data_IF_578016138470
#
_entry.id   IF_578016138470
#
_cell.length_a   1.000
_cell.length_b   1.000
_cell.length_c   1.000
_cell.angle_alpha   90.00
_cell.angle_beta   90.00
_cell.angle_gamma   90.00
#
_symmetry.space_group_name_H-M   'P 1'
#
loop_
_entity.id
_entity.type
_entity.pdbx_description
1 polymer ?
#
# COMPACT_ATOMS: atom_id res chain seq x y z
N UNK A 1 -32.74 15.98 -13.70
CA UNK A 1 -31.27 15.90 -14.43
C UNK A 1 -30.56 14.49 -14.94
N UNK A 2 -30.04 14.37 -15.66
CA UNK A 2 -29.21 13.02 -16.15
C UNK A 2 -27.61 12.92 -15.15
N UNK A 3 -27.76 12.63 -13.38
CA UNK A 3 -27.18 12.36 -12.95
C UNK A 3 -25.60 12.46 -13.07
N UNK A 4 -25.04 13.13 -12.51
CA UNK A 4 -23.31 13.39 -13.13
C UNK A 4 -22.55 12.57 -12.94
N UNK A 5 -22.66 11.47 -12.82
CA UNK A 5 -21.99 9.97 -12.94
C UNK A 5 -20.32 9.50 -13.58
N UNK A 6 -20.56 11.15 -14.11
CA UNK A 6 -18.54 11.00 -14.00
C UNK A 6 -17.70 11.41 -12.43
N UNK A 7 -18.63 12.10 -11.80
CA UNK A 7 -18.17 12.20 -10.41
C UNK A 7 -17.96 10.98 -9.08
N UNK A 8 -18.43 9.98 -10.10
CA UNK A 8 -18.63 8.37 -8.81
C UNK A 8 -17.35 8.27 -8.67
N UNK A 9 -17.02 7.54 -7.50
CA UNK A 9 -15.93 7.06 -7.40
C UNK A 9 -15.75 5.71 -8.39
N UNK A 10 -14.26 5.49 -8.74
CA UNK A 10 -14.48 4.44 -10.17
C UNK A 10 -14.78 3.00 -9.70
N UNK A 11 -14.36 2.71 -8.19
CA UNK A 11 -14.03 1.59 -7.60
C UNK A 11 -15.71 1.23 -6.61
N UNK A 12 -16.24 2.38 -5.73
CA UNK A 12 -17.38 2.00 -5.40
C UNK A 12 -18.32 2.94 -5.85
N UNK A 13 -18.47 3.26 -6.34
CA UNK A 13 -19.66 4.29 -7.05
C UNK A 13 -20.59 5.31 -5.78
N UNK A 14 -19.44 5.73 -5.13
CA UNK A 14 -19.64 6.89 -4.09
C UNK A 14 -20.20 8.16 -4.94
N UNK A 15 -20.89 8.77 -4.79
CA UNK A 15 -21.15 10.18 -5.45
C UNK A 15 -21.16 11.41 -4.71
N UNK A 16 -20.80 11.21 -3.20
CA UNK A 16 -21.01 12.36 -1.98
C UNK A 16 -19.76 12.55 -1.08
N UNK A 17 -18.60 12.70 -2.00
CA UNK A 17 -17.00 12.63 -1.23
C UNK A 17 -16.69 14.31 -1.98
N UNK A 18 -16.40 14.87 -1.39
CA UNK A 18 -15.59 16.31 -1.04
C UNK A 18 -14.97 16.66 -2.02
N UNK A 19 -14.35 18.01 -2.30
CA UNK A 19 -12.68 18.40 -2.74
C UNK A 19 -11.92 17.73 -2.28
N UNK A 20 -11.68 17.86 -0.62
CA UNK A 20 -10.79 17.29 0.10
C UNK A 20 -10.01 15.70 -0.01
N UNK A 21 -11.87 14.96 -0.35
CA UNK A 21 -11.88 13.70 -0.59
C UNK A 21 -11.08 13.09 -1.91
N UNK A 22 -10.59 14.10 -2.78
CA UNK A 22 -10.29 14.22 -4.53
C UNK A 22 -9.05 14.18 -4.74
N UNK A 23 -8.06 14.80 -4.20
CA UNK A 23 -6.40 14.67 -4.43
C UNK A 23 -5.97 13.33 -4.66
N UNK A 24 -6.17 12.87 -6.17
CA UNK A 24 -5.37 11.68 -6.48
C UNK A 24 -4.87 12.24 -7.61
N UNK A 25 -3.75 12.56 -8.49
CA UNK A 25 -3.46 13.05 -9.48
C UNK A 25 -3.21 11.46 -10.24
N UNK A 26 -3.08 11.68 -11.42
CA UNK A 26 -3.44 10.64 -12.61
C UNK A 26 -2.43 8.91 -12.26
N UNK A 27 -0.70 9.56 -11.78
CA UNK A 27 -0.08 8.25 -11.36
C UNK A 27 -0.99 7.68 -10.54
N UNK A 28 -1.12 8.03 -9.35
CA UNK A 28 -1.43 7.12 -8.14
C UNK A 28 -3.05 6.32 -8.78
N UNK A 29 -3.32 6.55 -9.53
CA UNK A 29 -4.88 5.56 -10.29
C UNK A 29 -3.90 4.74 -11.24
N UNK A 30 -2.80 4.67 -12.37
CA UNK A 30 -2.59 3.84 -12.30
C UNK A 30 -1.98 2.94 -11.67
N UNK A 31 -1.52 2.94 -10.45
CA UNK A 31 -0.78 2.12 -9.53
C UNK A 31 -2.24 1.59 -9.02
N UNK A 32 -3.07 2.13 -8.56
CA UNK A 32 -4.50 1.25 -8.23
C UNK A 32 -5.15 0.61 -9.17
N UNK A 33 -4.94 1.09 -10.63
CA UNK A 33 -5.62 0.10 -11.49
C UNK A 33 -4.41 -1.57 -11.46
N UNK A 34 -2.81 -1.25 -10.97
CA UNK A 34 -2.15 -2.17 -11.10
C UNK A 34 -2.54 -2.96 -9.81
N UNK A 35 -2.54 -2.36 -8.31
CA UNK A 35 -2.83 -3.76 -7.19
C UNK A 35 -4.11 -3.90 -7.36
N UNK A 36 -5.01 -3.41 -8.05
CA UNK A 36 -6.53 -4.32 -8.27
C UNK A 36 -6.53 -5.38 -9.50
N UNK A 37 -5.48 -5.07 -10.22
CA UNK A 37 -5.26 -6.52 -11.54
C UNK A 37 -4.76 -7.01 -10.53
N UNK A 38 -3.72 -7.00 -9.97
CA UNK A 38 -2.87 -7.79 -9.27
C UNK A 38 -3.65 -8.80 -8.08
N UNK A 39 -4.20 -7.83 -7.67
CA UNK A 39 -5.10 -8.79 -6.23
C UNK A 39 -6.33 -9.10 -5.98
N UNK A 40 -7.29 -8.55 -6.77
CA UNK A 40 -8.55 -8.87 -7.92
C UNK A 40 -8.96 -10.05 -8.63
N UNK A 41 -7.90 -9.77 -9.65
CA UNK A 41 -7.63 -10.46 -10.62
C UNK A 41 -9.12 -10.37 -11.63
N UNK A 42 -9.67 -8.58 -11.86
CA UNK A 42 -10.63 -8.08 -12.63
C UNK A 42 -9.54 -6.99 -13.18
N UNK A 43 -9.69 -6.88 -14.64
CA UNK A 43 -9.53 -6.01 -15.59
C UNK A 43 -10.68 -4.72 -15.64
N UNK A 44 -10.24 -3.70 -15.10
CA UNK A 44 -11.17 -2.51 -15.27
C UNK A 44 -10.01 -1.34 -16.13
N UNK A 45 -11.45 -1.41 -17.34
CA UNK A 45 -11.03 -1.02 -18.63
C UNK A 45 -11.04 1.12 -18.22
N UNK A 46 -9.84 1.27 -18.95
CA UNK A 46 -9.86 3.10 -19.23
C UNK A 46 -11.11 3.42 -19.57
N UNK A 47 -11.44 4.41 -18.95
CA UNK A 47 -12.69 5.58 -19.63
C UNK A 47 -11.79 6.57 -20.72
N UNK A 48 -12.52 6.14 -21.79
CA UNK A 48 -12.07 7.31 -22.97
C UNK A 48 -12.43 8.62 -22.77
N UNK A 49 -11.49 9.45 -22.64
CA UNK A 49 -11.30 10.88 -22.33
C UNK A 49 -12.18 11.79 -21.24
N UNK A 50 -12.30 10.46 -19.84
CA UNK A 50 -12.49 10.69 -18.79
C UNK A 50 -11.31 10.46 -17.61
N UNK A 51 -11.04 11.79 -17.02
CA UNK A 51 -10.21 11.34 -15.54
C UNK A 51 -11.19 10.37 -14.61
N UNK A 52 -10.95 8.97 -14.32
CA UNK A 52 -11.79 8.76 -13.20
C UNK A 52 -11.43 9.34 -11.81
N UNK A 53 -12.67 9.20 -11.23
CA UNK A 53 -12.40 9.75 -9.73
C UNK A 53 -11.99 8.71 -8.77
N UNK A 54 -11.49 8.61 -7.66
CA UNK A 54 -11.45 7.70 -6.67
C UNK A 54 -11.24 8.07 -5.17
N UNK A 55 -12.79 7.94 -4.15
CA UNK A 55 -12.72 8.36 -3.53
C UNK A 55 -11.76 8.00 -2.33
N UNK A 56 -11.03 8.90 -1.45
CA UNK A 56 -10.03 8.78 -0.27
C UNK A 56 -9.90 7.16 0.43
N UNK A 57 -11.40 6.68 0.69
CA UNK A 57 -11.72 5.43 1.38
C UNK A 57 -11.06 3.91 0.22
N UNK A 58 -11.28 4.05 -0.70
CA UNK A 58 -10.52 3.33 -1.67
C UNK A 58 -9.58 3.60 -1.88
N UNK A 59 -8.62 4.87 -2.44
CA UNK A 59 -7.76 4.79 -2.53
C UNK A 59 -6.38 4.16 -0.98
N UNK A 60 -6.74 4.92 0.02
CA UNK A 60 -6.36 4.26 1.35
C UNK A 60 -6.40 2.81 1.60
N UNK A 61 -7.34 1.85 1.32
CA UNK A 61 -7.73 0.57 1.38
C UNK A 61 -6.66 0.13 -0.09
N UNK A 62 -6.57 0.40 -1.49
CA UNK A 62 -5.66 0.04 -2.09
C UNK A 62 -4.08 0.39 -1.89
N UNK A 63 -3.63 1.46 -0.53
CA UNK A 63 -2.49 1.58 -0.40
C UNK A 63 -2.19 0.40 0.77
N UNK A 64 -2.59 0.37 1.42
CA UNK A 64 -2.83 -0.90 2.51
C UNK A 64 -2.57 -2.34 2.04
N UNK A 65 -3.84 -2.24 0.76
CA UNK A 65 -3.70 -3.49 0.38
C UNK A 65 -2.35 -4.04 -0.88
N UNK A 66 -1.57 -2.89 -0.92
CA UNK A 66 -0.17 -2.97 -2.21
C UNK A 66 1.06 -3.50 -0.90
N UNK A 67 0.83 -2.81 0.49
CA UNK A 67 1.81 -2.87 1.47
C UNK A 67 1.68 -4.28 1.25
N UNK A 68 0.30 -4.81 1.75
CA UNK A 68 0.22 -5.95 2.51
C UNK A 68 0.95 -7.15 1.65
N UNK A 69 0.06 -6.99 0.27
CA UNK A 69 0.96 -7.85 -0.85
C UNK A 69 2.37 -7.54 -0.62
N UNK A 70 3.05 -6.79 -0.61
CA UNK A 70 4.53 -6.40 -0.37
C UNK A 70 5.77 -7.31 0.41
N UNK A 71 4.35 -7.42 2.01
CA UNK A 71 4.89 -8.07 3.10
C UNK A 71 4.71 -9.81 2.85
N UNK A 72 3.84 -9.69 2.06
CA UNK A 72 3.16 -11.30 1.87
C UNK A 72 4.76 -12.26 0.81
N UNK A 73 5.02 -11.24 -0.19
CA UNK A 73 5.69 -11.78 -0.92
C UNK A 73 7.34 -11.70 -0.16
N UNK A 74 7.64 -10.51 0.50
CA UNK A 74 8.76 -10.77 0.91
C UNK A 74 9.12 -11.86 2.22
N UNK A 75 7.98 -12.18 3.10
CA UNK A 75 7.52 -13.60 4.20
C UNK A 75 7.79 -14.72 3.00
N UNK A 76 7.31 -14.80 1.79
CA UNK A 76 7.14 -16.11 1.23
C UNK A 76 8.66 -16.39 0.76
N UNK A 77 9.53 -15.38 0.08
CA UNK A 77 10.86 -15.65 -0.01
C UNK A 77 11.72 -15.91 1.27
N UNK A 78 11.41 -15.18 2.62
CA UNK A 78 12.12 -15.64 3.71
C UNK A 78 11.80 -16.77 4.16
N UNK A 79 10.40 -17.46 3.88
CA UNK A 79 10.57 -18.85 4.21
C UNK A 79 10.96 -19.68 3.43
N UNK A 80 10.98 -19.65 1.68
CA UNK A 80 11.66 -20.41 0.96
C UNK A 80 13.10 -20.93 1.26
N UNK A 81 14.10 -19.20 1.65
CA UNK A 81 15.64 -19.49 2.37
C UNK A 81 15.38 -20.11 3.26
N UNK A 82 14.60 -20.34 4.29
CA UNK A 82 14.46 -21.31 5.52
C UNK A 82 14.47 -22.36 5.20
N UNK A 83 13.21 -22.70 4.30
CA UNK A 83 13.15 -24.35 3.84
C UNK A 83 13.83 -24.87 3.20
N UNK A 84 14.83 -24.18 2.25
CA UNK A 84 16.31 -24.42 1.27
C UNK A 84 17.09 -24.76 2.50
N UNK A 85 17.55 -24.06 3.59
CA UNK A 85 19.00 -23.98 4.14
C UNK A 85 18.76 -25.24 5.22
N UNK A 86 20.01 -25.50 5.69
CA UNK A 86 20.36 -27.04 6.35
C UNK A 86 19.56 -26.38 8.01
N UNK A 87 18.81 -27.05 8.91
CA UNK A 87 18.12 -26.75 10.04
C UNK A 87 19.34 -26.64 10.77
N UNK A 88 20.37 -26.95 10.66
CA UNK A 88 21.78 -27.23 11.73
C UNK A 88 22.23 -25.79 11.17
N UNK A 89 22.22 -24.75 12.46
CA UNK A 89 22.78 -23.72 12.76
C UNK A 89 22.17 -22.33 11.63
N UNK A 90 20.87 -22.35 11.87
CA UNK A 90 20.04 -21.37 10.92
C UNK A 90 19.92 -20.21 11.62
N UNK A 91 20.39 -18.83 11.83
CA UNK A 91 20.21 -17.54 12.23
C UNK A 91 19.11 -16.77 11.90
N UNK A 92 18.00 -17.45 12.35
CA UNK A 92 16.70 -16.73 11.62
C UNK A 92 16.57 -15.36 11.75
N UNK A 93 17.28 -14.99 12.67
CA UNK A 93 17.20 -12.97 12.80
C UNK A 93 17.57 -12.35 12.12
N UNK A 94 19.50 -13.04 11.50
CA UNK A 94 19.55 -12.37 10.17
C UNK A 94 19.10 -13.00 9.06
N UNK A 95 18.01 -13.88 8.92
CA UNK A 95 17.23 -14.03 7.52
C UNK A 95 16.30 -13.04 7.36
N UNK A 96 15.12 -12.97 9.13
CA UNK A 96 14.44 -11.99 8.96
C UNK A 96 15.05 -10.63 8.59
N UNK A 97 16.46 -9.60 9.15
CA UNK A 97 16.92 -8.97 8.55
C UNK A 97 17.16 -8.86 6.99
N UNK A 98 17.85 -9.78 6.39
CA UNK A 98 17.99 -9.83 5.00
C UNK A 98 16.93 -9.67 4.37
N UNK A 99 15.44 -10.05 4.61
CA UNK A 99 13.98 -9.71 4.36
C UNK A 99 13.65 -8.79 4.25
N UNK A 100 14.10 -7.94 5.51
CA UNK A 100 13.70 -6.57 5.63
C UNK A 100 12.56 -6.64 6.79
N UNK A 101 12.24 -7.54 7.41
CA UNK A 101 10.50 -7.88 7.83
C UNK A 101 10.43 -6.81 8.97
N UNK A 102 11.20 -6.57 9.24
CA UNK A 102 11.42 -5.79 11.08
C UNK A 102 11.52 -4.28 10.49
N UNK A 103 11.73 -3.94 9.09
CA UNK A 103 12.19 -2.18 8.76
C UNK A 103 11.38 -1.28 9.39
N UNK A 104 9.78 -1.92 9.11
CA UNK A 104 9.02 -0.69 9.59
C UNK A 104 8.60 -0.67 11.38
N UNK A 105 9.38 -1.07 12.20
CA UNK A 105 9.59 -1.13 13.46
C UNK A 105 10.56 -0.39 13.63
N UNK A 106 11.85 -0.23 12.56
CA UNK A 106 13.12 0.06 12.90
C UNK A 106 13.12 1.66 12.93
N UNK A 107 12.08 1.90 11.40
CA UNK A 107 12.20 3.65 11.33
C UNK A 107 10.98 4.29 12.26
N UNK A 108 9.79 3.70 12.52
CA UNK A 108 9.15 4.27 13.83
C UNK A 108 9.74 4.55 15.13
N UNK A 109 10.69 3.66 15.62
CA UNK A 109 11.55 3.72 16.75
C UNK A 109 12.63 5.17 16.30
N UNK A 110 12.87 5.23 15.33
CA UNK A 110 14.08 5.99 15.12
C UNK A 110 13.23 7.34 15.08
N UNK A 111 12.27 7.90 14.34
CA UNK A 111 11.48 9.06 14.19
C UNK A 111 10.91 8.95 16.09
N UNK A 112 10.76 7.83 16.77
CA UNK A 112 10.38 8.74 18.04
C UNK A 112 11.80 8.79 18.82
N UNK A 113 13.01 8.38 18.39
CA UNK A 113 13.82 8.71 19.29
C UNK A 113 14.26 10.06 18.95
N UNK A 114 14.68 10.75 17.83
CA UNK A 114 14.49 12.09 16.88
C UNK A 114 13.39 13.18 17.92
N UNK A 115 12.28 12.60 18.24
CA UNK A 115 11.38 13.75 18.97
C UNK A 115 11.77 13.69 19.99
N UNK A 116 12.20 12.33 21.07
CA UNK A 116 12.72 12.11 22.01
C UNK A 116 14.24 13.02 22.77
N UNK A 117 14.80 13.47 21.90
CA UNK A 117 16.04 13.46 21.78
C UNK A 117 16.06 15.38 21.79
N UNK A 118 14.57 15.71 20.88
CA UNK A 118 14.75 17.35 20.79
C UNK A 118 14.05 18.03 22.07
N UNK A 119 12.84 17.46 23.12
CA UNK A 119 12.34 17.66 23.97
C UNK A 119 13.33 18.11 25.32
N UNK A 120 14.63 17.09 25.27
CA UNK A 120 15.48 17.10 26.12
C UNK A 120 16.76 18.54 25.79
N UNK A 121 16.65 18.62 24.58
CA UNK A 121 17.84 19.90 24.73
C UNK A 121 16.90 21.15 24.27
N UNK A 122 15.98 21.43 24.48
CA UNK A 122 15.08 22.88 25.02
C UNK A 122 14.16 23.39 26.67
#
# INVERSE_FOLDING_TARGET
MPGNWQNWCRFCAKSDFTEEDNAYEVESFENQLQIINNCFKISLRPLAGIRPLVCGECCGFLAKLGSFRDRCVKTDEMFRDIMQSSIQDLDLQSIRLKHQIDQEKIQFKAEIAEIVDDDLNN
#
